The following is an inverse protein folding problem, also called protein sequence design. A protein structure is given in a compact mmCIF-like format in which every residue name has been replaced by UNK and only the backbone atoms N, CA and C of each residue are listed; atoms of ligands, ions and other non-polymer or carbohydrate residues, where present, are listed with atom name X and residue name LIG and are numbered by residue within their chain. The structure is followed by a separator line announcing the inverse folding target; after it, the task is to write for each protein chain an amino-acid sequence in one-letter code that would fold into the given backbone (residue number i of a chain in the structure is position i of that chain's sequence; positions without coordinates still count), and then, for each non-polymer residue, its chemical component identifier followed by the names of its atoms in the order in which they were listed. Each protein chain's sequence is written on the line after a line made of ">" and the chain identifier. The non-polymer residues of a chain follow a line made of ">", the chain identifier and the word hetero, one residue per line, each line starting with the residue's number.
data_IF_468120224807
#
_entry.id   IF_468120224807
#
_cell.length_a   1.000
_cell.length_b   1.000
_cell.length_c   1.000
_cell.angle_alpha   90.00
_cell.angle_beta   90.00
_cell.angle_gamma   90.00
#
_symmetry.space_group_name_H-M   'P 1'
#
loop_
_entity.id
_entity.type
_entity.pdbx_description
1 polymer ?
#
# COMPACT_ATOMS: atom_id res chain seq x y z
N UNK A 1 -16.00 4.77 -6.31
CA UNK A 1 -15.16 4.42 -7.03
C UNK A 1 -13.71 3.74 -6.05
N UNK A 2 -13.14 2.67 -5.98
CA UNK A 2 -11.89 1.91 -5.13
C UNK A 2 -10.91 2.00 -5.80
N UNK A 3 -9.78 2.57 -5.29
CA UNK A 3 -8.39 2.31 -5.97
C UNK A 3 -8.07 1.15 -6.23
N UNK A 4 -7.98 0.43 -7.42
CA UNK A 4 -7.07 -1.13 -7.99
C UNK A 4 -5.82 -0.77 -7.20
N UNK A 5 -4.98 -2.15 -6.71
CA UNK A 5 -3.52 -2.11 -6.70
C UNK A 5 -2.56 -1.46 -7.99
N UNK A 6 -3.11 -1.81 -9.02
CA UNK A 6 -2.23 -1.48 -10.34
C UNK A 6 -2.55 -0.29 -10.21
N UNK A 7 -3.46 0.40 -9.93
CA UNK A 7 -3.52 1.98 -10.36
C UNK A 7 -2.76 2.67 -9.27
N UNK A 8 -2.83 2.08 -7.74
CA UNK A 8 -1.60 2.42 -7.35
C UNK A 8 -0.20 2.37 -7.52
N UNK A 9 0.17 1.13 -8.05
CA UNK A 9 1.09 0.83 -8.18
C UNK A 9 1.84 1.24 -9.56
N UNK A 10 0.83 2.31 -10.82
CA UNK A 10 1.01 3.29 -11.54
C UNK A 10 1.29 4.75 -10.98
N UNK A 11 0.49 4.89 -10.14
CA UNK A 11 1.03 6.49 -9.03
C UNK A 11 2.41 6.30 -8.91
N UNK A 12 2.85 5.18 -7.73
CA UNK A 12 3.97 4.96 -6.75
C UNK A 12 5.07 5.11 -8.70
N UNK A 13 4.92 4.40 -9.15
CA UNK A 13 5.65 4.19 -10.15
C UNK A 13 6.73 5.63 -10.84
N UNK A 14 5.41 6.61 -10.53
CA UNK A 14 5.96 7.78 -11.28
C UNK A 14 6.10 8.74 -10.70
N UNK A 15 5.22 8.39 -9.09
CA UNK A 15 5.79 9.80 -7.78
C UNK A 15 7.13 9.25 -6.79
N UNK A 16 7.29 7.99 -6.99
CA UNK A 16 8.73 7.38 -6.30
C UNK A 16 8.72 8.03 -5.02
N UNK A 17 7.85 7.86 -4.04
CA UNK A 17 7.91 8.41 -2.65
C UNK A 17 8.53 7.81 -1.73
N UNK A 18 9.48 7.82 -0.56
CA UNK A 18 9.88 6.98 -0.31
C UNK A 18 9.38 6.30 0.89
N UNK A 19 8.37 7.07 1.61
CA UNK A 19 7.36 6.54 2.33
C UNK A 19 5.67 6.15 1.71
N UNK A 20 5.25 5.11 1.68
CA UNK A 20 3.75 5.25 1.60
C UNK A 20 3.06 4.66 2.25
N UNK A 21 2.04 5.02 2.69
CA UNK A 21 0.88 4.50 3.82
C UNK A 21 -0.58 4.28 2.87
N UNK A 22 -1.07 3.17 3.12
CA UNK A 22 -2.05 2.26 2.29
C UNK A 22 -3.29 2.48 2.94
N UNK A 23 -4.07 2.82 2.86
CA UNK A 23 -5.63 3.24 4.39
C UNK A 23 -6.53 2.74 3.16
N UNK A 24 -7.82 2.35 4.17
CA UNK A 24 -9.12 2.35 3.34
C UNK A 24 -9.16 1.02 2.62
N UNK A 25 -8.96 -0.56 2.91
CA UNK A 25 -8.85 -1.29 2.00
C UNK A 25 -10.45 -1.83 2.59
N UNK A 26 -11.06 -2.09 1.17
CA UNK A 26 -12.04 -2.87 0.58
C UNK A 26 -12.20 -4.37 0.91
N UNK A 27 -13.38 -4.78 1.57
CA UNK A 27 -13.27 -6.39 1.79
C UNK A 27 -12.49 -7.27 0.82
N UNK A 28 -12.41 -7.12 -0.32
CA UNK A 28 -11.17 -7.70 -1.45
C UNK A 28 -10.14 -7.51 -0.86
N UNK A 29 -9.81 -6.61 -0.49
CA UNK A 29 -8.00 -6.26 0.04
C UNK A 29 -7.91 -6.58 1.44
N UNK A 30 -8.81 -6.62 2.49
CA UNK A 30 -8.44 -7.02 3.68
C UNK A 30 -8.50 -8.64 3.73
N UNK A 31 -8.97 -9.76 2.69
CA UNK A 31 -8.93 -10.86 2.53
C UNK A 31 -7.72 -11.57 1.76
N UNK A 32 -7.39 -10.46 0.53
CA UNK A 32 -6.14 -10.68 0.14
C UNK A 32 -4.57 -10.29 1.07
N UNK A 33 -5.34 -9.80 2.54
CA UNK A 33 -4.07 -9.20 3.46
C UNK A 33 -2.97 -8.16 2.59
N UNK A 34 -3.27 -7.23 2.98
CA UNK A 34 -3.28 -5.57 2.59
C UNK A 34 -1.49 -5.56 2.52
N UNK A 35 -1.47 -6.12 4.13
CA UNK A 35 0.38 -6.06 4.45
C UNK A 35 1.55 -7.01 3.71
N UNK A 36 0.95 -8.25 2.93
CA UNK A 36 1.56 -9.14 2.50
C UNK A 36 1.49 -8.27 1.23
N UNK A 37 0.36 -7.71 0.30
CA UNK A 37 0.35 -6.95 -1.01
C UNK A 37 1.36 -5.79 -0.77
N UNK A 38 1.20 -4.93 0.31
CA UNK A 38 2.13 -3.58 0.65
C UNK A 38 4.27 -4.10 0.14
N UNK A 39 3.97 -5.34 0.56
CA UNK A 39 5.54 -5.85 0.91
C UNK A 39 5.63 -6.08 0.04
N UNK A 40 5.04 -6.55 -0.98
CA UNK A 40 4.98 -7.51 -2.45
C UNK A 40 5.29 -5.99 -3.00
N UNK A 41 4.79 -5.23 -3.04
CA UNK A 41 4.62 -3.47 -3.93
C UNK A 41 6.08 -3.11 -3.75
N UNK A 42 6.39 -2.81 -2.14
CA UNK A 42 7.39 -2.32 -1.45
C UNK A 42 8.99 -3.31 -2.42
N UNK A 43 9.20 -4.42 -2.18
CA UNK A 43 9.97 -4.77 -2.83
C UNK A 43 10.43 -4.60 -4.64
N UNK A 44 9.17 -5.00 -4.89
CA UNK A 44 8.97 -4.49 -6.48
C UNK A 44 9.52 -3.30 -6.92
N UNK A 45 8.88 -2.28 -6.47
CA UNK A 45 8.89 -0.65 -6.61
C UNK A 45 10.36 0.06 -5.88
N UNK A 46 10.81 -0.86 -4.83
CA UNK A 46 12.17 -0.14 -3.87
C UNK A 46 11.97 0.98 -3.13
N UNK A 47 10.58 1.25 -2.63
CA UNK A 47 9.83 2.09 -1.60
C UNK A 47 9.15 1.23 -0.52
N UNK A 48 9.00 2.30 -0.18
CA UNK A 48 8.94 1.66 1.80
C UNK A 48 7.79 1.72 1.94
N UNK A 49 6.30 0.58 1.78
CA UNK A 49 4.80 0.85 1.23
C UNK A 49 4.08 -0.52 2.15
N UNK A 50 3.54 0.72 3.20
CA UNK A 50 2.65 -0.05 4.75
C UNK A 50 1.18 0.17 4.35
N UNK A 51 0.44 -0.83 4.63
CA UNK A 51 -0.69 -1.27 4.78
C UNK A 51 -1.14 -0.98 6.27
N UNK A 52 -1.87 0.00 6.34
CA UNK A 52 -2.67 0.87 7.60
C UNK A 52 -3.01 -0.36 8.36
N UNK A 53 -2.91 -0.68 9.52
CA UNK A 53 -4.01 -1.56 10.21
C UNK A 53 -4.91 -0.86 11.59
N UNK A 54 -6.01 -1.46 11.90
CA UNK A 54 -6.56 -0.69 12.83
C UNK A 54 -6.05 -0.74 14.39
N UNK A 55 -5.34 0.49 15.00
CA UNK A 55 -3.96 0.64 16.20
C UNK A 55 -3.20 1.20 15.42
N UNK A 56 -2.60 0.85 14.27
CA UNK A 56 -1.55 1.31 13.92
C UNK A 56 -0.65 3.35 14.24
N UNK A 57 0.21 3.08 14.73
CA UNK A 57 0.96 4.54 15.06
C UNK A 57 2.25 4.51 13.88
N UNK A 58 2.13 5.35 13.58
CA UNK A 58 3.26 5.69 12.19
C UNK A 58 3.81 7.06 13.12
N UNK A 59 5.20 6.66 13.45
CA UNK A 59 5.85 7.85 13.63
C UNK A 59 6.66 8.15 12.38
N UNK A 60 6.27 10.14 12.43
CA UNK A 60 6.91 10.24 11.18
C UNK A 60 7.90 10.72 11.00
#
# INVERSE_FOLDING_TARGET
>A
MHLSIEDVKKILSKMKPNKVILTHFGMTMLKAKPWELAKKLSIELGINIIAASDGMTIEL
#
